data_IF_362430908769
#
_entry.id   IF_362430908769
#
_cell.length_a   1.000
_cell.length_b   1.000
_cell.length_c   1.000
_cell.angle_alpha   90.00
_cell.angle_beta   90.00
_cell.angle_gamma   90.00
#
_symmetry.space_group_name_H-M   'P 1'
#
loop_
_entity.id
_entity.type
_entity.pdbx_description
1 polymer ?
#
# COMPACT_ATOMS: atom_id res chain seq x y z
N UNK A 1 -25.57 -0.59 29.77
CA UNK A 1 -24.65 0.17 29.59
C UNK A 1 -23.70 -0.67 28.77
N UNK A 2 -23.55 -0.98 27.96
CA UNK A 2 -22.24 -2.02 27.40
C UNK A 2 -20.92 -1.01 26.79
N UNK A 3 -19.77 -1.89 27.21
CA UNK A 3 -18.45 -1.05 26.75
C UNK A 3 -18.52 -0.93 25.10
N UNK A 4 -18.37 -0.07 24.34
CA UNK A 4 -17.99 -0.11 22.88
C UNK A 4 -16.67 0.20 22.93
N UNK A 5 -15.65 -0.12 23.80
CA UNK A 5 -14.61 0.29 23.09
C UNK A 5 -13.47 -1.83 23.08
N UNK A 6 -13.41 -2.21 21.58
CA UNK A 6 -12.33 -3.06 21.18
C UNK A 6 -12.48 -2.97 19.73
N UNK A 7 -13.59 -2.79 18.94
CA UNK A 7 -13.44 -3.18 17.17
C UNK A 7 -12.78 -1.95 16.39
N UNK A 8 -12.61 -1.06 17.42
CA UNK A 8 -12.03 0.31 15.95
C UNK A 8 -10.80 -0.10 16.29
N UNK A 9 -9.78 -0.36 17.61
CA UNK A 9 -8.30 -0.47 17.90
C UNK A 9 -8.03 -1.67 17.15
N UNK A 10 -8.37 -3.05 17.73
CA UNK A 10 -8.20 -4.35 16.93
C UNK A 10 -8.65 -4.28 15.19
N UNK A 11 -9.44 -3.52 14.57
CA UNK A 11 -9.52 -3.47 13.24
C UNK A 11 -8.20 -2.80 12.87
N UNK A 12 -7.70 -1.30 13.37
CA UNK A 12 -6.73 -0.20 12.58
C UNK A 12 -5.36 -0.93 13.07
N UNK A 13 -5.24 -1.95 13.67
CA UNK A 13 -3.96 -2.66 13.87
C UNK A 13 -3.91 -3.92 13.23
N UNK A 14 -4.85 -4.87 12.77
CA UNK A 14 -4.92 -5.60 11.80
C UNK A 14 -4.47 -5.12 10.51
N UNK A 15 -5.15 -4.04 9.95
CA UNK A 15 -4.73 -3.46 9.16
C UNK A 15 -3.34 -3.32 8.43
N UNK A 16 -2.66 -2.74 9.81
CA UNK A 16 -1.36 -2.27 9.43
C UNK A 16 -0.64 -3.49 9.53
N UNK A 17 -0.67 -4.69 10.19
CA UNK A 17 -0.41 -5.60 10.23
C UNK A 17 -0.39 -6.57 9.07
N UNK A 18 -1.70 -5.98 8.37
CA UNK A 18 -1.85 -7.17 6.89
C UNK A 18 -1.10 -5.82 5.86
N UNK A 19 -0.55 -4.98 5.97
CA UNK A 19 0.05 -4.21 4.70
C UNK A 19 1.93 -4.56 5.42
N UNK A 20 2.29 -4.48 6.75
CA UNK A 20 3.06 -5.17 6.66
C UNK A 20 3.88 -6.41 6.30
N UNK A 21 2.88 -7.15 6.17
CA UNK A 21 3.09 -8.64 5.38
C UNK A 21 3.09 -8.22 3.92
N UNK A 22 2.35 -7.88 3.53
CA UNK A 22 2.32 -7.16 2.05
C UNK A 22 3.72 -6.54 1.48
N UNK A 23 4.28 -5.52 2.25
CA UNK A 23 5.65 -4.93 2.43
C UNK A 23 6.91 -6.82 2.56
N UNK A 24 7.02 -6.97 3.41
CA UNK A 24 7.57 -8.30 4.01
C UNK A 24 7.44 -9.10 2.44
N UNK A 25 6.16 -10.10 2.06
CA UNK A 25 6.08 -10.75 1.05
C UNK A 25 6.65 -10.31 -0.34
N UNK A 26 6.63 -8.99 -0.80
CA UNK A 26 6.88 -7.89 -1.40
C UNK A 26 8.20 -7.53 -1.69
N UNK A 27 9.69 -7.80 -0.92
CA UNK A 27 10.26 -8.00 -0.49
C UNK A 27 10.72 -6.19 -0.37
N UNK A 28 9.62 -5.75 0.44
CA UNK A 28 10.28 -4.60 0.96
C UNK A 28 9.99 -4.21 2.62
N UNK A 29 11.08 -4.02 2.54
CA UNK A 29 11.46 -3.55 4.12
C UNK A 29 10.79 -2.43 4.98
N UNK A 30 10.29 -2.36 5.99
CA UNK A 30 9.91 -1.21 6.58
C UNK A 30 10.88 -0.50 7.92
N UNK A 31 11.14 0.69 8.18
CA UNK A 31 11.89 1.53 8.77
C UNK A 31 11.30 2.17 9.68
N UNK A 32 11.54 3.22 10.15
CA UNK A 32 11.69 4.42 10.82
C UNK A 32 11.63 5.77 10.25
N UNK A 33 10.96 6.47 9.82
CA UNK A 33 11.39 7.70 9.18
C UNK A 33 11.72 8.96 10.53
N UNK A 34 13.26 9.13 10.58
CA UNK A 34 13.43 10.37 10.91
C UNK A 34 13.56 11.56 9.92
N UNK A 35 12.53 12.68 10.05
CA UNK A 35 12.76 13.73 9.26
C UNK A 35 11.68 14.72 9.14
N UNK A 36 11.86 15.96 8.57
CA UNK A 36 11.19 17.29 8.50
C UNK A 36 9.16 17.28 8.52
N UNK A 37 8.66 18.48 9.31
CA UNK A 37 7.97 18.62 9.13
C UNK A 37 7.13 18.41 7.98
N UNK A 38 5.59 17.69 8.10
CA UNK A 38 4.94 17.51 6.96
C UNK A 38 5.15 16.44 6.22
N UNK A 39 6.21 15.44 6.32
CA UNK A 39 6.37 14.14 5.68
C UNK A 39 6.22 12.78 6.64
N UNK A 40 4.96 11.96 5.95
CA UNK A 40 4.53 10.88 7.17
C UNK A 40 4.77 9.21 6.50
N UNK A 41 5.36 9.72 5.21
CA UNK A 41 6.10 8.30 4.30
C UNK A 41 7.02 8.74 3.81
N UNK A 42 8.08 7.82 2.95
CA UNK A 42 8.63 7.50 1.92
C UNK A 42 8.87 5.86 1.47
N UNK A 43 8.69 6.47 -0.10
CA UNK A 43 9.72 4.80 -0.34
C UNK A 43 10.69 5.22 -0.99
N UNK A 44 11.78 4.17 -1.20
CA UNK A 44 13.04 4.25 -1.42
C UNK A 44 13.77 3.31 -2.19
N UNK A 45 12.70 2.40 -3.18
CA UNK A 45 12.98 1.43 -3.78
C UNK A 45 13.25 0.27 -3.14
N UNK A 46 12.44 -0.48 -2.50
CA UNK A 46 13.12 -1.90 -1.51
C UNK A 46 12.75 -1.62 -0.09
N UNK A 47 12.88 -0.57 0.51
CA UNK A 47 12.34 0.04 1.86
C UNK A 47 11.38 1.19 1.65
N UNK A 48 10.53 1.18 2.99
CA UNK A 48 9.76 1.79 3.40
C UNK A 48 9.55 3.00 4.64
N UNK A 49 10.28 4.25 4.59
CA UNK A 49 9.93 4.75 5.78
C UNK A 49 8.80 5.42 6.44
N UNK A 50 8.45 5.50 7.54
CA UNK A 50 7.32 5.71 8.05
C UNK A 50 7.45 6.19 9.35
N UNK A 51 6.60 7.67 9.65
CA UNK A 51 6.69 8.20 10.73
C UNK A 51 6.25 7.06 12.04
N UNK A 52 6.86 7.25 12.99
CA UNK A 52 6.18 6.57 14.23
C UNK A 52 5.15 6.86 15.26
N UNK A 53 4.76 7.98 14.76
CA UNK A 53 3.91 8.96 15.65
C UNK A 53 2.45 8.60 15.19
N UNK A 54 2.51 8.30 14.11
CA UNK A 54 1.13 8.04 13.13
C UNK A 54 0.15 7.14 14.27
N UNK A 55 -1.08 7.68 14.02
CA UNK A 55 -2.19 6.79 14.14
C UNK A 55 -2.42 5.63 13.68
N UNK A 56 -2.99 4.40 14.15
CA UNK A 56 -2.72 3.15 13.15
C UNK A 56 -3.90 3.01 12.03
N UNK A 57 -4.65 3.89 11.59
CA UNK A 57 -5.54 4.83 10.56
C UNK A 57 -4.21 5.09 9.71
N UNK A 58 -3.51 6.10 10.22
CA UNK A 58 -2.55 6.90 9.43
C UNK A 58 -1.49 6.05 8.94
N UNK A 59 -1.09 5.61 9.66
CA UNK A 59 -0.04 4.23 9.40
C UNK A 59 -0.25 3.61 7.80
N UNK A 60 -1.73 3.24 8.04
CA UNK A 60 -2.39 2.09 7.36
C UNK A 60 -2.39 2.57 6.08
N UNK A 61 -3.11 3.84 5.94
CA UNK A 61 -3.22 4.98 4.78
C UNK A 61 -1.61 4.99 4.21
N UNK A 62 -0.75 5.48 4.96
CA UNK A 62 1.19 5.79 4.69
C UNK A 62 1.01 5.13 3.68
N UNK A 63 1.45 3.63 4.59
CA UNK A 63 2.02 2.25 4.05
C UNK A 63 1.61 1.55 2.84
N UNK A 64 0.02 1.68 2.26
CA UNK A 64 -0.76 1.39 1.24
C UNK A 64 -0.34 2.43 0.40
N UNK A 65 -0.14 3.97 0.39
CA UNK A 65 0.60 5.29 -0.71
C UNK A 65 1.99 4.43 -1.31
N UNK A 66 2.91 4.11 0.35
CA UNK A 66 4.34 3.99 -0.28
C UNK A 66 4.56 2.81 -0.98
N UNK A 67 3.52 1.51 -0.03
CA UNK A 67 3.22 0.37 -1.16
C UNK A 67 3.32 0.44 -2.56
N UNK A 68 2.40 0.97 -2.84
CA UNK A 68 1.99 1.85 -4.47
C UNK A 68 2.91 2.51 -5.40
N UNK A 69 3.95 3.56 -4.32
CA UNK A 69 5.34 3.98 -5.10
C UNK A 69 5.61 2.72 -5.30
N UNK A 70 6.20 1.66 -4.16
CA UNK A 70 7.19 0.78 -4.55
C UNK A 70 6.94 -0.35 -5.96
N UNK A 71 5.65 -0.46 -6.16
CA UNK A 71 4.76 -1.08 -7.37
C UNK A 71 4.74 -0.38 -8.56
N UNK A 72 4.59 0.60 -8.79
CA UNK A 72 4.32 1.17 -10.01
C UNK A 72 5.39 2.12 -10.35
N UNK A 73 6.39 2.86 -9.13
CA UNK A 73 7.43 3.59 -9.63
C UNK A 73 8.76 3.77 -8.90
N UNK A 74 8.97 3.02 -8.10
CA UNK A 74 10.57 3.11 -7.62
C UNK A 74 11.23 1.29 -7.04
N UNK A 75 10.27 0.51 -7.07
CA UNK A 75 10.59 -0.86 -6.32
C UNK A 75 11.49 -1.57 -7.53
N UNK A 76 12.42 -2.60 -6.53
CA UNK A 76 12.42 -3.38 -7.40
C UNK A 76 12.05 -4.43 -8.11
N UNK A 77 10.63 -4.34 -8.48
CA UNK A 77 10.13 -4.78 -9.80
C UNK A 77 9.53 -3.91 -10.85
N UNK A 78 9.84 -2.61 -10.52
CA UNK A 78 9.56 -1.41 -11.69
C UNK A 78 10.10 -1.73 -12.99
N UNK A 79 8.63 -2.64 -13.65
CA UNK A 79 9.89 -2.79 -15.65
C UNK A 79 9.62 -1.76 -15.90
N UNK A 80 11.22 -1.24 -16.10
CA UNK A 80 11.33 0.13 -16.77
C UNK A 80 10.53 1.66 -16.56
N UNK A 81 11.30 2.58 -15.96
CA UNK A 81 10.36 3.80 -16.24
C UNK A 81 10.16 3.94 -17.39
N UNK A 82 8.66 3.94 -17.88
CA UNK A 82 7.88 4.32 -19.16
C UNK A 82 8.23 5.86 -19.10
N UNK A 83 8.72 6.41 -20.42
CA UNK A 83 8.70 7.80 -20.54
C UNK A 83 7.91 8.77 -19.94
N UNK A 84 8.99 9.72 -19.15
CA UNK A 84 8.26 11.45 -19.03
C UNK A 84 7.35 11.50 -17.94
N UNK A 85 6.78 10.46 -17.10
CA UNK A 85 5.42 11.50 -16.53
C UNK A 85 5.96 12.02 -15.56
N UNK A 86 5.02 13.30 -15.36
CA UNK A 86 5.47 14.10 -14.50
C UNK A 86 4.72 13.65 -12.68
N UNK A 87 5.00 14.15 -11.97
CA UNK A 87 5.18 13.87 -10.48
C UNK A 87 3.82 13.91 -10.26
N UNK A 88 2.82 15.01 -10.58
CA UNK A 88 1.27 15.06 -10.51
C UNK A 88 1.02 13.41 -10.78
N UNK A 89 0.95 12.59 -12.34
CA UNK A 89 0.30 11.78 -12.44
C UNK A 89 0.93 9.98 -11.55
N UNK A 90 2.40 10.69 -11.00
CA UNK A 90 3.13 9.59 -10.65
C UNK A 90 2.12 9.97 -8.89
N UNK A 91 2.22 10.73 -8.35
CA UNK A 91 1.69 10.77 -6.87
C UNK A 91 0.01 10.63 -7.23
N UNK A 92 -0.77 10.88 -8.11
CA UNK A 92 -1.98 10.43 -8.06
C UNK A 92 -2.03 8.44 -8.31
N UNK A 93 -0.87 8.00 -8.90
CA UNK A 93 -1.44 6.63 -9.40
C UNK A 93 -1.30 5.82 -7.72
N UNK A 94 -0.41 6.51 -6.99
CA UNK A 94 -0.15 5.98 -5.70
C UNK A 94 -1.36 6.45 -4.96
N UNK A 95 -1.75 7.31 -5.11
CA UNK A 95 -3.25 7.67 -4.06
C UNK A 95 -4.29 6.99 -4.54
N UNK A 96 -4.47 6.47 -5.74
CA UNK A 96 -5.73 5.88 -6.65
C UNK A 96 -5.68 4.23 -5.92
N UNK A 97 -4.20 3.74 -5.78
CA UNK A 97 -3.65 2.67 -5.48
C UNK A 97 -4.43 2.56 -4.25
N UNK A 98 -3.76 3.23 -3.11
CA UNK A 98 -4.00 3.18 -1.77
C UNK A 98 -5.49 3.68 -1.38
N UNK A 99 -5.98 4.41 -2.64
CA UNK A 99 -7.67 4.39 -2.04
C UNK A 99 -8.05 3.13 -2.33
N UNK A 100 -8.19 1.99 -3.71
CA UNK A 100 -8.25 0.73 -3.33
C UNK A 100 -8.17 -0.35 -2.85
N UNK A 101 -7.00 -0.10 -2.58
CA UNK A 101 -6.35 -1.11 -1.01
C UNK A 101 -7.06 -1.07 0.02
N UNK A 102 -7.33 0.67 0.64
CA UNK A 102 -7.84 0.76 2.01
C UNK A 102 -9.35 0.74 2.23
N UNK A 103 -10.12 0.76 0.71
CA UNK A 103 -11.31 0.18 0.72
C UNK A 103 -11.83 -1.30 0.82
N UNK A 104 -10.91 -1.76 -0.10
CA UNK A 104 -10.82 -3.14 0.15
C UNK A 104 -10.23 -3.84 1.70
N UNK A 105 -10.26 -3.63 2.31
CA UNK A 105 -9.54 -3.16 3.56
C UNK A 105 -10.65 -2.77 4.33
N UNK A 106 -11.84 -2.25 4.12
CA UNK A 106 -13.12 -1.34 4.87
C UNK A 106 -12.61 -0.40 5.42
N UNK A 107 -11.61 0.39 5.24
CA UNK A 107 -11.08 1.25 5.43
C UNK A 107 -11.67 2.54 4.94
N UNK A 108 -12.12 3.68 5.70
CA UNK A 108 -12.93 4.66 5.32
C UNK A 108 -11.27 5.80 4.50
N UNK A 109 -11.17 5.71 3.58
CA UNK A 109 -10.26 6.96 2.74
C UNK A 109 -10.86 7.66 1.32
N UNK A 110 -10.25 8.70 1.94
CA UNK A 110 -10.62 9.80 0.58
C UNK A 110 -10.27 9.48 -1.02
N UNK A 111 -11.95 9.39 -1.64
CA UNK A 111 -11.74 9.45 -2.85
C UNK A 111 -10.45 10.31 -3.51
N UNK A 112 -9.67 9.47 -4.23
CA UNK A 112 -8.14 10.54 -5.04
C UNK A 112 -9.34 11.73 -5.67
N UNK A 113 -8.82 12.85 -5.45
CA UNK A 113 -9.42 13.80 -6.12
C UNK A 113 -9.54 13.52 -8.41
N UNK A 114 -8.25 12.60 -8.37
CA UNK A 114 -7.99 11.95 -9.98
C UNK A 114 -9.19 11.59 -10.55
N UNK A 115 -9.73 10.47 -10.08
CA UNK A 115 -11.36 9.97 -10.80
C UNK A 115 -12.18 11.00 -11.31
N UNK A 116 -11.87 12.08 -10.55
CA UNK A 116 -13.11 13.32 -11.10
C UNK A 116 -11.84 14.00 -11.93
N UNK A 117 -10.80 14.47 -12.31
CA UNK A 117 -9.84 15.17 -12.43
C UNK A 117 -8.90 14.05 -13.63
N UNK A 118 -9.35 14.65 -15.10
CA UNK A 118 -8.79 15.34 -16.01
C UNK A 118 -9.25 14.56 -17.52
N UNK A 119 -9.23 15.10 -18.46
CA UNK A 119 -8.51 15.52 -20.02
C UNK A 119 -7.83 15.24 -20.63
N UNK A 120 -7.62 13.67 -20.50
CA UNK A 120 -6.41 12.73 -20.95
C UNK A 120 -7.09 11.88 -22.44
N UNK A 121 -6.13 11.60 -22.80
CA UNK A 121 -6.82 10.58 -24.44
C UNK A 121 -7.37 9.66 -23.40
N UNK A 122 -8.43 8.89 -23.58
CA UNK A 122 -9.07 7.43 -22.75
C UNK A 122 -8.09 6.50 -22.38
N UNK A 123 -7.17 6.25 -23.66
CA UNK A 123 -5.57 5.42 -23.65
C UNK A 123 -4.99 5.46 -22.67
N UNK A 124 -4.50 6.73 -22.43
CA UNK A 124 -3.85 7.11 -21.02
C UNK A 124 -4.78 6.87 -19.58
N UNK A 125 -5.61 7.30 -19.31
CA UNK A 125 -6.44 6.83 -18.54
C UNK A 125 -7.10 5.51 -18.67
N UNK A 126 -7.28 4.42 -19.10
CA UNK A 126 -7.31 3.12 -19.38
C UNK A 126 -5.99 2.28 -18.68
N UNK A 127 -4.43 2.48 -19.88
CA UNK A 127 -3.71 2.66 -18.71
C UNK A 127 -3.35 2.22 -17.34
N UNK A 128 -3.30 3.63 -17.03
CA UNK A 128 -3.28 4.54 -15.63
C UNK A 128 -4.17 3.28 -14.86
N UNK A 129 -5.24 3.12 -15.84
CA UNK A 129 -6.76 2.59 -14.58
C UNK A 129 -6.16 0.58 -14.18
N UNK A 130 -5.66 0.22 -15.54
CA UNK A 130 -4.64 -1.10 -15.47
C UNK A 130 -3.99 -0.89 -14.44
N UNK A 131 -3.12 0.13 -14.34
CA UNK A 131 -1.78 -0.23 -13.42
C UNK A 131 -2.54 -0.77 -12.01
N UNK A 132 -3.15 0.78 -11.55
CA UNK A 132 -3.54 0.68 -10.69
C UNK A 132 -4.29 -0.28 -9.92
N UNK A 133 -5.42 -1.05 -10.63
CA UNK A 133 -5.93 -2.44 -10.55
C UNK A 133 -4.66 -3.14 -10.06
N UNK A 134 -4.02 -3.43 -10.61
CA UNK A 134 -2.81 -4.74 -10.66
C UNK A 134 -2.14 -4.46 -9.60
N UNK A 135 -1.37 -3.15 -9.01
CA UNK A 135 -0.74 -3.20 -8.13
C UNK A 135 -1.32 -3.30 -6.94
N UNK A 136 -2.83 -2.67 -7.15
CA UNK A 136 -3.69 -3.00 -5.53
C UNK A 136 -3.72 -4.35 -5.67
N UNK A 137 -3.95 -5.21 -6.61
CA UNK A 137 -4.64 -6.59 -6.52
C UNK A 137 -3.26 -6.84 -5.89
N UNK A 138 -1.81 -6.93 -6.09
CA UNK A 138 -1.17 -7.04 -5.59
C UNK A 138 -0.74 -7.18 -3.88
N UNK A 139 -0.88 -6.24 -3.68
CA UNK A 139 -0.50 -5.44 -2.61
C UNK A 139 -1.48 -6.27 -1.24
N UNK A 140 -2.69 -6.60 -1.74
CA UNK A 140 -3.89 -7.14 -1.27
C UNK A 140 -3.30 -8.44 -1.05
N UNK A 141 -3.43 -9.49 -2.59
CA UNK A 141 -2.63 -10.77 -2.24
C UNK A 141 -1.58 -11.11 -1.38
N UNK A 142 -0.34 -10.10 -1.59
CA UNK A 142 0.41 -10.46 -0.73
C UNK A 142 0.10 -10.20 1.08
N UNK A 143 -0.83 -9.17 1.49
CA UNK A 143 -1.32 -9.17 2.91
C UNK A 143 -1.87 -10.41 3.38
N UNK A 144 -3.04 -10.76 2.18
CA UNK A 144 -3.58 -11.86 2.82
C UNK A 144 -3.30 -13.28 2.57
N UNK A 145 -1.82 -13.93 2.14
CA UNK A 145 -1.03 -14.74 1.92
C UNK A 145 -0.65 -15.58 3.25
N UNK A 146 -1.70 -16.30 3.84
CA UNK A 146 -1.21 -17.02 4.86
C UNK A 146 0.62 -17.71 4.88
N UNK A 147 1.37 -17.83 5.23
CA UNK A 147 2.87 -18.32 4.96
C UNK A 147 2.38 -20.21 5.30
N UNK A 148 2.46 -20.84 4.09
CA UNK A 148 2.04 -22.29 4.00
C UNK A 148 3.55 -22.64 5.10
N UNK A 149 3.00 -23.39 5.60
CA UNK A 149 4.08 -23.95 7.39
C UNK A 149 4.38 -25.53 6.03
N UNK A 150 5.19 -25.47 5.92
CA UNK A 150 5.86 -26.90 5.29
C UNK A 150 6.07 -27.69 6.48
N UNK A 151 5.49 -28.80 6.22
CA UNK A 151 4.70 -29.38 7.28
C UNK A 151 5.95 -30.71 7.32
N UNK A 152 6.68 -30.69 8.31
CA UNK A 152 8.10 -31.93 8.01
C UNK A 152 6.90 -33.23 7.80
N UNK A 153 8.44 -34.12 7.30
CA UNK A 153 7.63 -35.04 7.39
C UNK A 153 7.63 -35.99 8.07
N UNK A 154 6.60 -37.21 9.08
CA UNK A 154 6.67 -37.59 10.04
C UNK A 154 7.29 -39.11 9.26
N UNK A 155 8.37 -38.90 10.26
CA UNK A 155 9.48 -40.39 9.74
C UNK A 155 7.81 -41.67 10.53
N UNK A 156 7.86 -42.38 9.50
CA UNK A 156 7.46 -43.89 10.03
C UNK A 156 8.09 -44.25 10.70
N UNK A 157 7.79 -44.47 12.10
CA UNK A 157 9.61 -45.81 12.33
C UNK A 157 8.66 -46.89 12.32
#
# INVERSE_FOLDING_TARGET
RLPALDLTLRGSTHHVATLERAAAHLGVTISTLRGAPGLVGQSLGGEIRVRPDLSPRERAATLAHELAHELLHTGVRARKRPVSRTHAEVETEAEATSYVVLRALGLPSKAPTYIAWRGGSGEVLARSLGRVQRAARQILQAGTRVRAVRGAPIAAG
#
